data_IF_318868915216
#
_entry.id   IF_318868915216
#
_cell.length_a   1.000
_cell.length_b   1.000
_cell.length_c   1.000
_cell.angle_alpha   90.00
_cell.angle_beta   90.00
_cell.angle_gamma   90.00
#
_symmetry.space_group_name_H-M   'P 1'
#
loop_
_entity.id
_entity.type
_entity.pdbx_description
1 polymer ?
#
# COMPACT_ATOMS: atom_id res chain seq x y z
N UNK A 1 7.81 -19.29 -5.43
CA UNK A 1 8.20 -18.04 -6.01
C UNK A 1 8.74 -18.35 -7.44
N UNK A 2 8.73 -17.21 -8.53
CA UNK A 2 9.20 -17.58 -9.77
C UNK A 2 10.27 -16.84 -9.78
N UNK A 3 10.82 -17.08 -10.56
CA UNK A 3 12.23 -16.60 -10.97
C UNK A 3 12.07 -15.31 -11.07
N UNK A 4 11.23 -14.40 -11.70
CA UNK A 4 11.22 -13.29 -12.48
C UNK A 4 10.72 -12.44 -10.83
N UNK A 5 10.41 -12.73 -10.18
CA UNK A 5 10.26 -12.29 -8.70
C UNK A 5 11.38 -11.91 -8.59
N UNK A 6 12.54 -12.75 -8.03
CA UNK A 6 13.70 -13.23 -7.14
C UNK A 6 14.73 -11.67 -8.04
N UNK A 7 14.88 -12.33 -9.57
CA UNK A 7 15.13 -11.20 -10.40
C UNK A 7 15.43 -9.63 -9.70
N UNK A 8 13.89 -9.65 -10.07
CA UNK A 8 13.59 -8.07 -9.70
C UNK A 8 13.58 -7.74 -7.97
N UNK A 9 13.17 -8.46 -6.97
CA UNK A 9 13.71 -8.34 -6.03
C UNK A 9 15.66 -7.78 -5.66
N UNK A 10 16.21 -8.31 -6.41
CA UNK A 10 17.79 -8.29 -6.69
C UNK A 10 17.89 -6.95 -6.99
N UNK A 11 17.74 -6.70 -8.18
CA UNK A 11 17.97 -5.12 -8.48
C UNK A 11 17.26 -4.35 -7.90
N UNK A 12 15.95 -4.12 -7.20
CA UNK A 12 15.86 -3.57 -6.10
C UNK A 12 16.67 -3.70 -4.65
N UNK A 13 17.27 -4.54 -4.35
CA UNK A 13 18.01 -4.08 -2.89
C UNK A 13 18.95 -3.53 -3.49
N UNK A 14 19.88 -4.46 -4.70
CA UNK A 14 21.09 -3.37 -4.87
C UNK A 14 20.93 -1.97 -5.21
N UNK A 15 19.94 -1.17 -5.29
CA UNK A 15 19.47 -0.33 -6.10
C UNK A 15 19.51 0.86 -4.79
N UNK A 16 18.78 0.21 -3.75
CA UNK A 16 18.56 0.93 -2.61
C UNK A 16 19.28 0.75 -1.02
N UNK A 17 20.25 -0.55 -1.13
CA UNK A 17 21.19 -0.97 -0.02
C UNK A 17 22.40 -1.46 -0.56
N UNK A 18 22.77 -1.63 -1.45
CA UNK A 18 23.76 -2.08 -1.80
C UNK A 18 23.95 -3.76 -2.15
N UNK A 19 25.52 -4.07 -2.61
CA UNK A 19 25.61 -5.46 -3.39
C UNK A 19 25.43 -6.92 -1.66
N UNK A 20 25.86 -5.88 -0.85
CA UNK A 20 26.09 -6.85 0.51
C UNK A 20 24.22 -7.73 0.96
N UNK A 21 23.53 -6.36 1.43
CA UNK A 21 21.80 -6.22 1.65
C UNK A 21 21.31 -7.05 0.64
N UNK A 22 21.80 -7.00 -0.90
CA UNK A 22 20.98 -7.73 -1.68
C UNK A 22 21.45 -9.19 -1.75
N UNK A 23 22.89 -9.38 -1.33
CA UNK A 23 23.15 -10.81 -1.31
C UNK A 23 22.45 -11.43 -0.32
N UNK A 24 22.60 -11.08 0.87
CA UNK A 24 21.28 -11.56 2.24
C UNK A 24 19.64 -11.88 1.65
N UNK A 25 19.34 -10.81 1.27
CA UNK A 25 18.06 -10.48 1.30
C UNK A 25 17.30 -11.40 -0.10
N UNK A 26 18.18 -11.38 -1.04
CA UNK A 26 17.91 -12.50 -2.22
C UNK A 26 18.22 -14.59 -1.54
N UNK A 27 19.37 -14.12 -0.87
CA UNK A 27 19.68 -15.74 -0.44
C UNK A 27 18.15 -16.00 0.60
N UNK A 28 17.47 -15.18 0.92
CA UNK A 28 16.25 -15.56 2.02
C UNK A 28 15.35 -15.76 1.15
N UNK A 29 15.18 -15.09 0.69
CA UNK A 29 14.06 -15.17 -0.49
C UNK A 29 14.07 -16.02 -1.31
N UNK A 30 15.36 -16.95 -1.66
CA UNK A 30 15.33 -18.36 -2.26
C UNK A 30 15.26 -19.35 -1.17
N UNK A 31 15.87 -19.74 -0.24
CA UNK A 31 15.62 -20.46 0.92
C UNK A 31 14.70 -20.54 2.25
N UNK A 32 14.54 -19.52 2.01
CA UNK A 32 13.29 -19.21 3.55
C UNK A 32 14.00 -18.79 4.39
N UNK A 33 13.46 -19.31 5.89
CA UNK A 33 13.61 -19.15 6.94
C UNK A 33 14.91 -19.80 7.57
N UNK A 34 15.78 -19.19 7.68
CA UNK A 34 16.83 -19.30 8.17
C UNK A 34 17.83 -18.77 9.92
N UNK A 35 18.96 -19.79 10.06
CA UNK A 35 19.65 -19.35 11.49
C UNK A 35 20.38 -18.42 10.97
N UNK A 36 21.13 -17.58 11.74
CA UNK A 36 21.78 -16.19 11.37
C UNK A 36 23.30 -16.69 10.90
N UNK A 37 24.18 -17.74 11.62
CA UNK A 37 25.46 -18.76 11.32
C UNK A 37 24.87 -19.56 9.55
N UNK A 38 24.16 -20.07 9.29
CA UNK A 38 24.10 -20.78 8.39
C UNK A 38 23.86 -19.69 6.87
N UNK A 39 23.15 -18.56 7.51
CA UNK A 39 23.31 -17.19 6.03
C UNK A 39 24.77 -16.83 6.31
N UNK A 40 25.14 -16.73 7.03
CA UNK A 40 26.82 -16.52 6.72
C UNK A 40 27.55 -17.53 6.40
N UNK A 41 27.18 -18.55 6.74
CA UNK A 41 27.92 -19.90 6.18
C UNK A 41 27.89 -19.90 4.66
N UNK A 42 26.36 -19.86 4.28
CA UNK A 42 26.05 -20.16 2.91
C UNK A 42 26.12 -18.94 2.39
N UNK A 43 26.19 -17.96 2.49
CA UNK A 43 26.78 -16.67 1.70
C UNK A 43 28.04 -16.66 1.67
N UNK A 44 29.15 -17.19 2.48
CA UNK A 44 30.47 -16.69 2.24
C UNK A 44 30.74 -15.46 2.91
N UNK A 45 29.86 -14.69 3.73
CA UNK A 45 29.88 -13.68 4.09
C UNK A 45 29.99 -13.14 5.61
N UNK A 46 30.65 -12.30 5.96
CA UNK A 46 31.42 -12.07 7.55
C UNK A 46 29.92 -12.04 8.38
N UNK A 47 30.19 -12.43 9.28
CA UNK A 47 28.97 -12.31 10.39
C UNK A 47 28.71 -10.60 10.75
N UNK A 48 29.51 -10.13 10.70
CA UNK A 48 29.42 -8.43 10.90
C UNK A 48 28.52 -7.76 10.11
N UNK A 49 28.66 -8.20 9.07
CA UNK A 49 28.27 -8.22 7.57
C UNK A 49 26.64 -8.25 7.27
N UNK A 50 26.66 -9.51 7.67
CA UNK A 50 25.47 -10.33 7.70
C UNK A 50 24.54 -9.37 9.01
N UNK A 51 25.25 -9.31 10.38
CA UNK A 51 24.27 -8.65 11.38
C UNK A 51 23.50 -7.06 11.01
N UNK A 52 24.61 -6.27 10.22
CA UNK A 52 24.61 -5.51 9.61
C UNK A 52 23.43 -5.14 8.18
N UNK A 53 23.89 -6.00 7.19
CA UNK A 53 22.60 -6.63 6.34
C UNK A 53 21.13 -6.73 6.96
N UNK A 54 21.12 -8.21 7.79
CA UNK A 54 19.90 -7.80 8.79
C UNK A 54 18.92 -6.76 9.22
N UNK A 55 19.76 -6.34 10.07
CA UNK A 55 19.55 -4.76 10.58
C UNK A 55 19.04 -3.68 9.91
N UNK A 56 19.11 -3.60 8.65
CA UNK A 56 18.58 -2.14 7.52
C UNK A 56 17.70 -2.93 7.01
N UNK A 57 17.62 -4.61 6.79
CA UNK A 57 16.61 -5.52 6.10
C UNK A 57 15.22 -5.11 7.06
N UNK A 58 15.58 -5.84 8.25
CA UNK A 58 14.18 -5.76 10.04
C UNK A 58 13.91 -3.99 9.79
N UNK A 59 14.85 -3.16 9.97
CA UNK A 59 14.71 -2.00 9.56
C UNK A 59 13.68 -1.40 8.57
N UNK A 60 13.44 -1.76 7.32
CA UNK A 60 12.65 -1.67 6.20
C UNK A 60 11.79 -2.40 6.45
N UNK A 61 11.40 -3.27 7.19
CA UNK A 61 9.94 -4.20 7.31
C UNK A 61 10.42 -5.07 5.90
N UNK A 62 11.20 -5.69 5.65
CA UNK A 62 11.82 -6.75 4.64
C UNK A 62 11.76 -7.94 4.96
N UNK A 63 12.81 -7.79 5.97
CA UNK A 63 12.91 -9.87 7.07
C UNK A 63 12.07 -9.41 8.23
N UNK A 64 11.56 -10.21 8.53
CA UNK A 64 11.03 -10.99 9.92
C UNK A 64 11.75 -11.60 10.80
N UNK A 65 12.13 -11.76 11.94
CA UNK A 65 12.35 -12.94 12.88
C UNK A 65 11.24 -13.66 13.46
N UNK A 66 11.81 -14.97 14.20
CA UNK A 66 10.99 -15.26 15.14
C UNK A 66 11.93 -16.16 16.07
N UNK A 67 11.36 -16.71 17.17
CA UNK A 67 12.51 -17.26 18.29
C UNK A 67 11.80 -18.85 17.98
N UNK A 68 12.64 -19.73 17.36
CA UNK A 68 11.62 -20.99 17.16
C UNK A 68 12.27 -22.44 18.79
N UNK A 69 12.03 -23.49 18.51
CA UNK A 69 12.41 -24.22 19.67
C UNK A 69 13.81 -24.51 19.58
N UNK A 70 14.16 -24.17 21.19
CA UNK A 70 15.49 -24.19 21.74
C UNK A 70 16.57 -22.45 21.51
N UNK A 71 15.29 -21.46 21.47
CA UNK A 71 15.67 -20.43 21.74
C UNK A 71 16.87 -19.72 19.79
N UNK A 72 16.78 -20.19 18.95
CA UNK A 72 17.14 -19.81 17.88
C UNK A 72 16.43 -19.06 17.00
N UNK A 73 17.22 -18.19 17.26
CA UNK A 73 16.33 -17.20 15.67
C UNK A 73 16.15 -16.82 14.42
N UNK A 74 15.32 -17.19 13.83
CA UNK A 74 15.37 -17.52 12.08
C UNK A 74 14.52 -16.11 11.34
N UNK A 75 15.38 -15.66 10.38
CA UNK A 75 15.15 -14.32 9.72
C UNK A 75 14.72 -15.14 8.93
N UNK A 76 12.86 -14.81 8.08
CA UNK A 76 12.59 -14.84 7.02
C UNK A 76 12.22 -13.26 6.06
N UNK A 77 12.78 -13.49 4.84
CA UNK A 77 11.99 -12.22 4.54
C UNK A 77 10.95 -12.32 3.46
N UNK A 78 10.28 -11.26 3.43
CA UNK A 78 9.13 -10.85 2.92
C UNK A 78 9.18 -10.36 0.95
N UNK A 79 9.34 -11.44 0.48
CA UNK A 79 9.09 -11.22 -1.15
C UNK A 79 8.37 -10.02 -1.58
N UNK A 80 6.81 -10.00 -1.30
CA UNK A 80 5.70 -9.46 -1.73
C UNK A 80 6.35 -7.66 -1.39
N UNK A 81 6.59 -7.18 0.16
CA UNK A 81 7.17 -6.56 0.64
C UNK A 81 8.08 -5.74 0.25
N UNK A 82 9.31 -6.48 -0.22
CA UNK A 82 10.06 -5.70 -1.37
C UNK A 82 9.93 -5.30 -2.62
N UNK A 83 8.80 -6.41 -3.91
CA UNK A 83 8.29 -6.16 -4.77
C UNK A 83 7.51 -4.81 -4.48
N UNK A 84 7.03 -4.26 -3.10
CA UNK A 84 6.28 -2.71 -3.26
C UNK A 84 7.28 -1.47 -3.15
N UNK A 85 8.61 -1.94 -2.97
CA UNK A 85 9.40 -0.53 -3.19
C UNK A 85 9.41 0.14 -4.31
N UNK A 86 8.97 -0.55 -5.61
CA UNK A 86 8.43 -0.18 -6.95
C UNK A 86 7.51 0.64 -6.66
N UNK A 87 6.39 0.73 -6.00
CA UNK A 87 5.32 1.83 -5.61
C UNK A 87 5.37 2.63 -4.72
N UNK A 88 6.47 3.12 -4.71
CA UNK A 88 6.29 4.07 -3.47
C UNK A 88 6.37 5.36 -3.79
N UNK A 89 7.10 6.04 -5.27
CA UNK A 89 6.35 7.05 -6.09
C UNK A 89 4.53 7.17 -5.75
N UNK A 90 3.91 6.16 -5.83
CA UNK A 90 2.79 6.10 -6.13
C UNK A 90 2.09 6.05 -4.92
N UNK A 91 2.60 5.94 -3.99
CA UNK A 91 2.31 5.92 -2.55
C UNK A 91 2.29 7.55 -1.84
N UNK A 92 3.65 7.97 -2.03
CA UNK A 92 4.06 9.83 -1.98
C UNK A 92 2.75 10.48 -2.77
N UNK A 93 2.93 10.14 -3.80
CA UNK A 93 1.58 10.95 -4.83
C UNK A 93 0.34 11.20 -4.35
N UNK A 94 -0.03 9.66 -4.16
CA UNK A 94 -1.43 9.70 -3.55
C UNK A 94 -1.93 10.46 -2.05
N UNK A 95 -0.92 10.14 -1.59
CA UNK A 95 -0.60 11.03 0.06
C UNK A 95 -1.01 12.99 -0.21
N UNK A 96 -0.08 13.40 -1.09
CA UNK A 96 -0.22 14.60 -1.53
C UNK A 96 -1.33 14.56 -2.08
N UNK A 97 -2.25 14.16 -2.79
CA UNK A 97 -3.45 14.39 -3.09
C UNK A 97 -4.48 14.45 -2.00
N UNK A 98 -4.05 14.10 -1.12
CA UNK A 98 -5.19 13.56 0.14
C UNK A 98 -5.04 14.51 1.56
N UNK A 99 -3.79 15.10 1.33
CA UNK A 99 -2.94 15.62 2.56
C UNK A 99 -1.91 16.62 2.35
N UNK A 100 -2.28 17.45 1.07
CA UNK A 100 -0.76 18.41 0.37
C UNK A 100 0.50 18.00 0.55
N UNK A 101 1.30 18.43 0.80
CA UNK A 101 2.45 18.34 0.89
C UNK A 101 2.70 18.23 2.28
N UNK A 102 2.31 18.33 3.19
CA UNK A 102 3.01 18.10 4.57
C UNK A 102 2.55 16.59 4.54
N UNK A 103 1.56 15.86 4.15
CA UNK A 103 0.88 14.49 4.21
C UNK A 103 2.28 13.63 3.50
N UNK A 104 2.61 13.90 2.11
CA UNK A 104 3.52 13.96 1.38
C UNK A 104 4.83 13.05 1.81
N UNK A 105 5.44 14.18 3.03
CA UNK A 105 6.73 13.80 3.35
C UNK A 105 6.70 13.14 4.70
N UNK A 106 5.62 13.21 4.91
CA UNK A 106 5.39 12.24 5.80
C UNK A 106 5.31 10.81 5.95
N UNK A 107 4.90 10.47 5.11
CA UNK A 107 5.11 9.37 4.22
C UNK A 107 6.05 9.11 3.57
N UNK A 108 6.66 9.72 3.08
CA UNK A 108 7.89 10.02 2.48
C UNK A 108 9.02 9.56 3.08
N UNK A 109 9.36 9.61 4.49
CA UNK A 109 10.27 10.08 5.57
C UNK A 109 10.22 8.16 6.10
N UNK A 110 8.99 8.00 5.98
CA UNK A 110 8.20 6.78 6.40
C UNK A 110 8.97 5.22 5.93
N UNK A 111 8.74 5.59 4.55
CA UNK A 111 8.77 4.41 3.54
C UNK A 111 10.48 4.49 3.47
N UNK A 112 10.84 5.93 3.35
CA UNK A 112 12.80 5.52 2.98
C UNK A 112 13.51 5.94 4.15
N UNK A 113 12.94 5.47 5.19
CA UNK A 113 14.05 5.72 6.33
C UNK A 113 13.27 4.17 7.51
N UNK A 114 12.22 3.40 6.79
CA UNK A 114 11.64 2.29 7.47
C UNK A 114 10.76 2.90 8.95
N UNK A 115 11.53 2.27 9.87
CA UNK A 115 10.65 2.55 11.61
C UNK A 115 11.11 3.91 11.54
N UNK A 116 10.11 4.56 12.05
CA UNK A 116 10.86 6.22 12.59
C UNK A 116 9.47 6.40 13.98
N UNK A 117 10.01 6.93 15.33
CA UNK A 117 8.84 7.80 15.91
C UNK A 117 8.67 8.91 15.11
N UNK A 118 7.21 9.15 15.87
CA UNK A 118 6.39 10.60 15.86
C UNK A 118 7.34 11.88 15.81
N UNK A 119 7.87 11.69 17.12
CA UNK A 119 8.41 13.01 17.27
C UNK A 119 9.91 13.37 15.87
N UNK A 120 10.40 12.10 15.55
CA UNK A 120 11.69 12.07 14.55
C UNK A 120 11.30 12.15 13.08
N UNK A 121 9.54 12.02 12.68
CA UNK A 121 9.13 12.41 11.61
C UNK A 121 8.40 13.43 11.59
N UNK A 122 7.66 14.23 12.44
CA UNK A 122 7.65 15.87 13.03
C UNK A 122 8.57 16.83 12.59
N UNK A 123 9.79 16.43 13.10
CA UNK A 123 11.05 16.79 13.31
C UNK A 123 11.67 16.68 11.37
N UNK A 124 12.01 15.71 11.00
CA UNK A 124 12.45 15.78 9.74
C UNK A 124 11.21 16.49 8.30
N UNK A 125 10.53 16.34 8.60
CA UNK A 125 9.41 17.02 8.11
C UNK A 125 9.42 18.62 8.33
N UNK A 126 8.85 18.92 9.35
CA UNK A 126 9.21 20.42 9.92
C UNK A 126 10.42 21.08 9.22
N UNK A 127 11.76 19.97 8.93
CA UNK A 127 12.93 21.07 8.92
C UNK A 127 12.84 21.03 7.39
N UNK A 128 12.73 20.03 6.36
CA UNK A 128 12.42 20.17 4.89
C UNK A 128 11.45 21.07 4.34
N UNK A 129 10.61 20.99 5.62
CA UNK A 129 9.35 21.98 4.62
C UNK A 129 9.83 23.47 4.79
N UNK A 130 10.50 23.79 6.11
CA UNK A 130 10.91 25.24 6.10
C UNK A 130 12.26 25.59 5.30
N UNK A 131 13.39 24.70 4.62
CA UNK A 131 13.87 24.49 3.52
C UNK A 131 13.48 25.44 2.21
N UNK A 132 11.56 24.86 1.72
CA UNK A 132 11.15 25.08 0.40
C UNK A 132 10.65 26.43 1.12
N UNK A 133 10.40 26.69 1.74
CA UNK A 133 9.48 28.15 2.47
C UNK A 133 10.53 29.23 2.58
N UNK A 134 9.53 30.40 2.01
CA UNK A 134 9.88 31.67 1.92
C UNK A 134 11.03 32.58 3.21
N UNK A 135 12.10 32.82 3.26
CA UNK A 135 12.56 33.36 4.26
C UNK A 135 11.99 34.30 5.46
N UNK A 136 11.92 33.94 6.56
CA UNK A 136 11.84 34.36 7.68
C UNK A 136 10.34 33.59 8.18
N UNK A 137 9.61 32.57 7.02
CA UNK A 137 8.48 31.78 7.39
C UNK A 137 9.07 30.85 7.68
N UNK A 138 8.47 29.75 8.79
CA UNK A 138 8.72 27.91 9.47
C UNK A 138 8.13 27.64 9.61
N UNK A 139 7.92 26.11 9.21
CA UNK A 139 7.22 25.13 9.56
C UNK A 139 6.55 24.86 11.01
N UNK A 140 5.54 24.79 11.39
CA UNK A 140 5.54 24.94 13.28
C UNK A 140 5.26 22.87 13.12
N UNK A 141 5.90 22.66 13.86
CA UNK A 141 5.59 21.33 14.86
C UNK A 141 4.09 20.87 15.33
N UNK A 142 3.51 21.43 15.11
CA UNK A 142 2.01 21.73 15.45
C UNK A 142 0.94 21.24 14.38
N UNK A 143 1.36 21.65 13.06
CA UNK A 143 1.02 21.46 11.71
C UNK A 143 0.70 20.14 11.60
N UNK A 144 2.47 20.07 11.21
CA UNK A 144 2.96 18.62 10.94
C UNK A 144 2.18 17.19 11.68
N UNK A 145 1.99 17.77 12.88
CA UNK A 145 1.47 16.88 13.91
C UNK A 145 0.24 16.77 13.62
N UNK A 146 -0.76 17.36 13.34
CA UNK A 146 -1.96 17.40 13.02
C UNK A 146 -2.33 16.45 11.77
N UNK A 147 -1.09 16.69 10.88
CA UNK A 147 -1.20 15.52 9.35
C UNK A 147 -1.23 14.59 9.90
N UNK A 148 -0.17 14.68 10.89
CA UNK A 148 0.21 12.72 11.43
C UNK A 148 -1.17 12.19 11.71
N UNK A 149 -1.53 12.96 12.85
CA UNK A 149 -2.80 12.72 13.70
C UNK A 149 -3.55 11.54 12.13
N UNK A 150 -4.17 13.41 11.80
CA UNK A 150 -5.15 12.27 10.00
C UNK A 150 -4.85 11.14 9.65
N UNK A 151 -3.95 11.43 9.55
CA UNK A 151 -3.35 10.25 8.85
C UNK A 151 -3.42 8.83 9.68
N UNK A 152 -2.94 8.82 10.52
CA UNK A 152 -3.00 7.61 11.72
C UNK A 152 -4.75 7.40 11.56
N UNK A 153 -5.61 8.07 11.76
CA UNK A 153 -7.34 8.06 12.26
C UNK A 153 -8.03 8.14 10.58
N UNK A 154 -6.95 7.79 10.26
CA UNK A 154 -7.64 6.95 8.54
C UNK A 154 -6.40 5.84 7.94
N UNK A 155 -5.90 5.57 8.64
CA UNK A 155 -5.37 4.18 8.86
C UNK A 155 -4.08 4.53 7.84
N UNK A 156 -3.39 5.09 7.02
CA UNK A 156 -2.29 5.39 5.99
C UNK A 156 -0.98 5.16 6.44
N UNK A 157 -0.71 5.56 8.45
CA UNK A 157 -0.07 4.69 9.00
C UNK A 157 -0.22 4.50 10.58
N UNK A 158 0.28 3.82 10.43
CA UNK A 158 0.50 2.73 12.19
C UNK A 158 1.58 2.15 12.72
N UNK A 159 1.16 2.34 13.65
CA UNK A 159 2.26 1.43 14.59
C UNK A 159 3.29 0.60 14.03
N UNK A 160 4.22 -0.19 14.23
CA UNK A 160 5.01 -1.30 14.07
C UNK A 160 4.28 -2.28 15.73
N UNK A 161 4.91 -3.72 14.66
CA UNK A 161 4.76 -4.23 16.63
C UNK A 161 5.88 -4.20 17.70
N UNK A 162 5.41 -4.23 18.38
CA UNK A 162 5.97 -3.57 19.68
C UNK A 162 6.08 -4.95 20.95
N UNK A 163 7.31 -4.38 21.57
CA UNK A 163 7.66 -6.01 22.67
C UNK A 163 6.41 -5.65 23.84
N UNK A 164 5.77 -6.91 24.03
CA UNK A 164 4.86 -6.72 25.42
C UNK A 164 5.83 -6.13 26.34
N UNK A 165 4.97 -4.96 27.36
CA UNK A 165 5.13 -4.45 28.47
C UNK A 165 5.01 -5.72 29.57
N UNK A 166 5.84 -6.53 29.98
CA UNK A 166 5.58 -7.51 31.30
C UNK A 166 5.77 -6.63 32.29
N UNK A 167 4.54 -5.70 32.62
CA UNK A 167 5.09 -5.21 34.16
C UNK A 167 4.41 -6.16 35.48
N UNK A 168 4.94 -7.28 35.15
CA UNK A 168 4.41 -8.38 36.37
C UNK A 168 5.18 -9.69 36.17
N UNK A 169 6.22 -9.86 35.76
CA UNK A 169 6.61 -11.45 35.60
C UNK A 169 8.10 -10.88 35.90
N UNK A 170 8.52 -11.74 37.03
CA UNK A 170 10.14 -11.40 37.33
C UNK A 170 10.93 -12.34 36.20
N UNK A 171 11.90 -11.33 36.42
CA UNK A 171 12.60 -11.22 35.52
C UNK A 171 13.97 -12.20 35.27
N UNK A 172 13.31 -13.19 34.44
CA UNK A 172 13.96 -14.71 34.21
C UNK A 172 15.25 -13.75 33.40
N UNK A 173 16.20 -14.96 32.74
CA UNK A 173 17.27 -14.48 31.60
C UNK A 173 16.45 -13.90 30.06
N UNK A 174 17.46 -12.72 29.72
CA UNK A 174 16.72 -12.09 28.52
C UNK A 174 16.48 -12.96 27.18
N UNK A 175 15.53 -13.49 26.61
CA UNK A 175 15.62 -13.77 25.37
C UNK A 175 16.37 -13.77 24.64
N UNK A 176 16.37 -14.72 23.36
CA UNK A 176 17.45 -14.32 22.85
C UNK A 176 16.94 -13.39 21.73
N UNK A 177 15.90 -13.13 21.49
CA UNK A 177 15.37 -12.11 20.58
C UNK A 177 13.63 -11.66 21.73
N UNK A 178 13.39 -10.33 21.22
CA UNK A 178 11.89 -9.88 22.05
C UNK A 178 10.86 -10.60 21.09
N UNK A 179 10.37 -11.12 21.42
CA UNK A 179 8.47 -11.39 20.57
C UNK A 179 7.92 -10.31 20.48
N UNK A 180 7.96 -9.94 19.21
CA UNK A 180 6.91 -8.66 19.00
C UNK A 180 5.61 -9.15 18.70
N UNK A 181 4.69 -8.27 19.29
CA UNK A 181 3.17 -8.76 18.96
C UNK A 181 2.45 -7.24 18.78
N UNK A 182 1.58 -7.49 17.67
CA UNK A 182 0.69 -6.44 18.02
C UNK A 182 -0.78 -5.98 18.23
N UNK A 183 -0.91 -5.01 19.04
CA UNK A 183 -1.86 -4.89 19.91
C UNK A 183 -2.30 -3.88 18.01
N UNK A 184 -4.00 -4.64 18.35
CA UNK A 184 -4.67 -3.55 17.59
C UNK A 184 -5.64 -2.76 18.06
N UNK A 185 -5.83 -2.36 19.32
CA UNK A 185 -6.27 -1.25 20.17
C UNK A 185 -5.47 0.25 20.12
N UNK A 186 -4.10 -0.11 19.82
CA UNK A 186 -2.71 1.03 20.19
C UNK A 186 -2.35 1.21 18.67
N UNK A 187 -2.74 0.26 17.57
CA UNK A 187 -2.27 0.22 15.99
C UNK A 187 -2.56 1.26 15.11
N UNK A 188 -3.80 2.80 15.73
CA UNK A 188 -3.88 3.37 15.30
C UNK A 188 -3.80 4.80 16.52
N UNK A 189 -3.35 4.73 17.65
CA UNK A 189 -3.87 5.16 18.87
C UNK A 189 -2.70 6.27 18.26
N UNK A 190 -2.33 7.65 18.46
CA UNK A 190 -1.32 8.72 18.24
C UNK A 190 -1.54 9.22 19.97
N UNK A 191 0.53 8.79 20.40
CA UNK A 191 0.72 9.03 21.91
C UNK A 191 0.49 10.59 21.81
N UNK A 192 0.04 11.28 23.10
CA UNK A 192 -0.45 12.74 23.11
C UNK A 192 1.52 13.57 23.27
N UNK A 193 1.75 13.65 22.33
CA UNK A 193 2.79 14.69 22.68
C UNK A 193 2.83 16.28 22.47
N UNK A 194 3.15 16.90 23.23
CA UNK A 194 3.31 18.23 23.49
C UNK A 194 4.41 18.77 22.45
N UNK A 195 4.50 18.41 21.09
CA UNK A 195 5.73 19.00 20.56
C UNK A 195 5.43 20.10 20.14
N UNK A 196 6.40 21.39 20.65
CA UNK A 196 6.29 22.84 20.34
C UNK A 196 7.65 23.18 19.78
N UNK A 197 7.55 23.00 18.38
CA UNK A 197 9.18 23.62 17.82
C UNK A 197 8.72 24.26 16.36
N UNK A 198 9.77 24.84 15.95
CA UNK A 198 9.74 25.07 14.38
C UNK A 198 10.77 24.25 13.68
N UNK A 199 10.50 24.44 12.50
CA UNK A 199 11.41 23.82 11.48
C UNK A 199 13.20 24.33 11.74
N UNK A 200 14.13 23.77 11.57
CA UNK A 200 15.25 24.75 11.45
C UNK A 200 16.07 25.19 10.00
N UNK A 201 16.13 25.61 9.15
CA UNK A 201 16.86 25.83 8.20
C UNK A 201 17.93 25.40 8.43
N UNK A 202 19.00 24.90 7.37
CA UNK A 202 20.01 24.43 7.47
C UNK A 202 21.36 26.04 6.99
N UNK A 203 21.65 26.43 7.76
CA UNK A 203 21.96 27.29 7.60
C UNK A 203 23.50 26.83 6.85
N UNK A 204 23.66 27.12 5.92
CA UNK A 204 25.16 27.14 4.85
C UNK A 204 25.56 28.04 6.00
N UNK A 205 27.01 27.64 6.23
CA UNK A 205 28.18 28.51 7.12
C UNK A 205 28.88 29.12 5.95
N UNK A 206 28.37 29.95 5.57
CA UNK A 206 29.07 31.29 4.48
C UNK A 206 28.93 32.69 5.00
N UNK A 207 28.13 32.86 5.98
CA UNK A 207 28.03 34.25 6.32
C UNK A 207 28.40 34.36 7.71
N UNK A 208 29.05 33.90 8.53
CA UNK A 208 29.86 34.29 9.49
C UNK A 208 30.89 34.66 9.52
N UNK A 209 31.39 35.62 8.28
CA UNK A 209 32.68 36.11 8.13
C UNK A 209 32.74 37.49 7.92
N UNK A 210 31.21 38.31 8.49
CA UNK A 210 31.54 39.79 8.73
C UNK A 210 30.70 40.27 9.82
N UNK A 211 30.62 39.46 11.26
CA UNK A 211 30.38 40.39 12.37
C UNK A 211 30.93 39.86 13.66
N UNK A 212 31.17 40.96 14.48
CA UNK A 212 32.27 41.07 15.73
C UNK A 212 31.99 39.96 16.16
N UNK A 213 32.71 39.54 17.52
CA UNK A 213 32.86 38.24 18.30
C UNK A 213 32.15 38.46 19.29
N UNK A 214 31.03 37.79 19.09
CA UNK A 214 30.77 37.54 20.66
C UNK A 214 30.84 36.53 21.42
N UNK A 215 31.17 37.08 23.08
CA UNK A 215 32.25 36.31 24.05
C UNK A 215 31.54 34.50 24.10
N UNK A 216 31.93 34.22 23.74
CA UNK A 216 32.50 32.75 24.19
C UNK A 216 31.31 32.77 25.79
N UNK A 217 30.81 31.80 25.53
CA UNK A 217 29.60 31.79 26.91
C UNK A 217 30.03 29.96 27.63
N UNK A 218 30.41 29.97 28.36
CA UNK A 218 30.95 28.38 28.85
C UNK A 218 30.17 27.19 28.20
N UNK A 219 30.87 25.72 28.14
CA UNK A 219 30.31 24.84 27.69
C UNK A 219 29.94 23.90 29.37
N UNK A 220 28.67 24.28 29.68
CA UNK A 220 28.21 23.62 30.71
C UNK A 220 27.83 22.30 30.25
N UNK A 221 29.04 21.20 30.41
CA UNK A 221 28.84 19.61 30.34
C UNK A 221 27.43 19.45 31.35
N UNK A 222 26.53 19.11 31.01
CA UNK A 222 25.22 17.95 30.90
C UNK A 222 24.63 17.59 29.91
N UNK A 223 25.15 16.43 28.98
CA UNK A 223 24.20 15.59 27.93
C UNK A 223 23.40 15.26 28.94
N UNK A 224 22.36 15.62 29.29
CA UNK A 224 21.27 14.39 29.58
C UNK A 224 19.89 14.55 28.47
N UNK A 225 20.37 14.43 27.30
CA UNK A 225 19.09 13.74 26.61
C UNK A 225 18.21 13.71 27.23
N UNK A 226 17.18 14.28 27.49
CA UNK A 226 16.04 14.33 28.25
C UNK A 226 15.34 13.16 27.04
N UNK A 227 14.68 12.06 27.94
CA UNK A 227 14.07 11.03 27.24
C UNK A 227 13.00 11.63 26.51
N UNK A 228 12.73 10.80 24.87
CA UNK A 228 12.23 11.18 23.98
C UNK A 228 10.93 10.69 24.62
N UNK A 229 9.93 11.32 24.66
CA UNK A 229 8.49 10.87 25.10
C UNK A 229 7.85 9.83 24.46
N UNK A 230 8.07 9.40 23.07
CA UNK A 230 7.70 8.45 22.39
C UNK A 230 8.67 7.07 22.01
N UNK A 231 10.19 7.48 22.74
CA UNK A 231 10.40 6.14 22.20
C UNK A 231 10.26 5.03 22.65
N UNK A 232 10.26 3.66 21.72
CA UNK A 232 9.74 2.60 21.52
C UNK A 232 8.56 2.92 20.88
N UNK A 233 8.11 3.90 20.88
CA UNK A 233 6.54 3.72 19.41
C UNK A 233 6.80 4.23 18.10
N UNK A 234 7.42 3.33 17.64
CA UNK A 234 7.48 3.35 15.60
C UNK A 234 6.78 3.08 15.20
N UNK A 235 6.53 3.60 14.24
CA UNK A 235 5.69 4.35 13.32
C UNK A 235 5.64 3.29 11.26
N UNK A 236 4.89 3.29 11.07
CA UNK A 236 5.34 2.76 9.41
C UNK A 236 4.23 3.20 8.27
N UNK A 237 3.86 3.66 7.67
CA UNK A 237 2.99 3.54 6.25
C UNK A 237 3.00 2.21 6.07
N UNK A 238 0.99 2.38 5.92
CA UNK A 238 0.04 0.96 5.93
C UNK A 238 -0.12 0.94 4.63
N UNK A 239 0.53 0.10 3.97
CA UNK A 239 0.64 -0.35 2.47
C UNK A 239 -1.05 -0.82 1.85
N UNK A 240 -1.55 -1.89 2.86
CA UNK A 240 -2.19 -2.58 2.53
C UNK A 240 -3.98 -1.38 2.11
N UNK A 241 -3.69 -0.24 3.25
CA UNK A 241 -4.60 0.43 3.22
C UNK A 241 -4.37 2.15 1.49
N UNK A 242 -3.36 1.72 1.25
CA UNK A 242 -3.54 2.14 -0.28
C UNK A 242 -3.70 1.42 -1.09
N UNK A 243 -3.97 -0.03 -1.08
CA UNK A 243 -4.32 -0.79 -2.04
C UNK A 243 -5.80 -0.86 -1.61
N UNK A 244 -6.28 -0.33 -0.37
CA UNK A 244 -7.94 -0.18 -0.64
C UNK A 244 -8.30 1.08 -1.31
N UNK A 245 -7.21 1.90 -1.02
CA UNK A 245 -7.76 3.12 -1.98
C UNK A 245 -7.94 3.18 -3.11
N UNK A 246 -6.72 2.47 -4.33
CA UNK A 246 -6.80 2.18 -5.05
C UNK A 246 -7.49 1.25 -6.06
N UNK A 247 -7.83 0.31 -5.17
CA UNK A 247 -8.76 -0.69 -5.41
C UNK A 247 -10.54 -0.21 -5.55
N UNK A 248 -10.34 0.46 -5.01
CA UNK A 248 -12.13 1.52 -4.97
C UNK A 248 -11.81 3.04 -6.05
N UNK A 249 -10.10 4.05 -6.29
CA UNK A 249 -10.41 4.29 -6.95
C UNK A 249 -10.63 3.66 -8.52
N UNK A 250 -9.98 2.58 -8.85
CA UNK A 250 -10.15 1.67 -10.16
C UNK A 250 -11.84 1.77 -10.15
N UNK A 251 -12.47 0.70 -8.96
CA UNK A 251 -13.91 0.78 -9.54
C UNK A 251 -14.42 1.82 -9.59
N UNK A 252 -14.63 3.21 -8.96
CA UNK A 252 -14.94 4.21 -9.03
C UNK A 252 -14.64 5.10 -10.46
N UNK A 253 -13.55 5.07 -10.98
CA UNK A 253 -13.46 5.44 -12.84
C UNK A 253 -13.95 4.42 -13.07
N UNK A 254 -13.96 3.19 -12.99
CA UNK A 254 -14.80 2.05 -14.34
C UNK A 254 -16.69 2.35 -14.26
N UNK A 255 -17.07 2.84 -12.85
CA UNK A 255 -18.36 3.06 -13.32
C UNK A 255 -17.88 4.51 -13.51
N UNK A 256 -17.58 5.33 -13.63
CA UNK A 256 -17.80 7.00 -13.90
C UNK A 256 -17.71 7.02 -15.50
N UNK A 257 -16.84 5.96 -16.15
CA UNK A 257 -16.67 6.14 -17.69
C UNK A 257 -17.67 4.86 -18.43
N UNK A 258 -18.17 3.98 -17.82
CA UNK A 258 -19.20 3.11 -18.02
C UNK A 258 -21.25 3.57 -18.12
N UNK A 259 -21.13 4.58 -17.09
CA UNK A 259 -22.50 4.85 -16.76
C UNK A 259 -22.39 6.97 -16.93
N UNK A 260 -22.25 7.49 -15.44
CA UNK A 260 -21.52 8.37 -15.51
C UNK A 260 -21.34 8.79 -13.82
N UNK A 261 -20.87 10.60 -13.94
CA UNK A 261 -20.20 10.49 -12.90
C UNK A 261 -20.99 10.86 -11.43
N UNK A 262 -22.45 10.59 -11.25
CA UNK A 262 -23.46 10.68 -10.35
C UNK A 262 -23.50 9.23 -9.93
N UNK A 263 -23.46 8.70 -10.66
CA UNK A 263 -23.53 6.95 -9.91
C UNK A 263 -21.98 6.69 -9.82
N UNK A 264 -20.72 7.19 -10.37
CA UNK A 264 -19.27 7.01 -9.77
C UNK A 264 -19.29 7.70 -8.21
N UNK A 265 -20.33 8.53 -8.16
CA UNK A 265 -20.09 9.26 -6.50
C UNK A 265 -20.81 8.81 -5.95
N UNK A 266 -21.85 7.98 -6.08
CA UNK A 266 -22.56 7.22 -5.40
C UNK A 266 -22.15 6.02 -4.37
N UNK A 267 -21.19 4.76 -5.66
CA UNK A 267 -19.89 4.43 -5.62
C UNK A 267 -19.12 4.58 -4.84
N UNK A 268 -18.48 6.04 -4.85
CA UNK A 268 -17.75 6.08 -4.20
C UNK A 268 -18.06 6.49 -2.79
N UNK A 269 -18.89 6.59 -2.41
CA UNK A 269 -19.74 7.22 -1.09
C UNK A 269 -19.91 6.38 -0.32
N UNK A 270 -20.56 4.75 -1.04
CA UNK A 270 -20.61 3.51 -0.60
C UNK A 270 -18.88 2.93 -0.22
N UNK A 271 -18.50 3.13 -0.93
CA UNK A 271 -16.79 2.75 -0.52
C UNK A 271 -16.24 3.11 0.55
N UNK A 272 -16.46 4.62 0.35
CA UNK A 272 -16.07 5.07 1.54
C UNK A 272 -16.63 4.99 3.41
N UNK A 273 -17.72 4.92 3.33
CA UNK A 273 -18.80 4.45 4.09
C UNK A 273 -18.28 2.87 4.48
N UNK A 274 -17.89 2.00 3.82
CA UNK A 274 -16.88 0.58 4.01
C UNK A 274 -15.51 0.61 4.34
N UNK A 275 -14.61 2.00 4.35
CA UNK A 275 -13.39 1.59 4.77
C UNK A 275 -12.76 0.90 5.98
N UNK A 276 -13.21 1.39 6.98
CA UNK A 276 -13.36 0.73 8.22
C UNK A 276 -14.15 -0.55 8.94
N UNK A 277 -15.09 -0.69 8.07
CA UNK A 277 -15.93 -2.26 8.33
C UNK A 277 -15.74 -3.39 7.57
N UNK A 278 -15.26 -2.99 6.70
CA UNK A 278 -14.59 -4.22 5.22
C UNK A 278 -13.51 -4.49 5.77
N UNK A 279 -13.29 -5.96 5.71
CA UNK A 279 -11.31 -6.27 5.13
C UNK A 279 -11.31 -6.06 3.99
N UNK A 280 -9.88 -5.59 3.60
CA UNK A 280 -9.44 -5.18 2.61
C UNK A 280 -9.21 -6.38 1.03
N UNK A 281 -9.35 -7.55 1.44
CA UNK A 281 -9.61 -9.05 0.42
C UNK A 281 -11.23 -9.23 0.87
N UNK A 282 -11.99 -8.79 1.29
CA UNK A 282 -13.43 -9.22 1.47
C UNK A 282 -14.19 -9.31 -0.23
N UNK A 283 -15.11 -10.27 -0.06
CA UNK A 283 -15.40 -10.26 -1.58
C UNK A 283 -16.50 -9.54 -1.74
N UNK A 284 -17.45 -8.89 -0.57
CA UNK A 284 -18.50 -7.77 -0.79
C UNK A 284 -17.79 -7.19 0.28
N UNK A 285 -18.86 -5.73 -0.01
CA UNK A 285 -18.55 -4.58 1.06
C UNK A 285 -19.92 -5.51 2.33
N UNK A 286 -20.11 -4.76 3.35
CA UNK A 286 -21.26 -4.43 4.47
C UNK A 286 -22.19 -4.26 3.53
N UNK A 287 -23.29 -4.73 4.23
CA UNK A 287 -24.63 -3.87 3.29
C UNK A 287 -24.95 -2.70 3.78
N UNK A 288 -25.11 -1.60 2.83
CA UNK A 288 -25.63 -0.02 3.28
C UNK A 288 -26.91 0.52 3.01
N UNK A 289 -27.63 0.76 3.85
CA UNK A 289 -29.29 0.99 3.21
C UNK A 289 -29.09 2.46 2.69
N UNK A 290 -29.73 2.82 1.97
CA UNK A 290 -30.21 3.46 0.82
C UNK A 290 -30.50 4.73 1.16
N UNK A 291 -31.22 4.92 2.49
CA UNK A 291 -31.25 5.85 3.38
C UNK A 291 -29.87 6.53 4.00
N UNK A 292 -29.04 5.33 4.98
CA UNK A 292 -27.63 6.05 5.26
C UNK A 292 -26.53 6.36 3.62
N UNK A 293 -26.53 6.34 2.38
CA UNK A 293 -26.06 6.46 1.31
C UNK A 293 -26.47 7.93 1.23
N UNK A 294 -27.66 8.01 1.42
CA UNK A 294 -28.48 9.40 0.70
C UNK A 294 -28.17 10.45 2.02
N UNK A 295 -27.50 9.94 3.46
CA UNK A 295 -27.45 11.17 4.15
C UNK A 295 -25.85 11.40 4.22
N UNK A 296 -25.46 10.53 3.78
CA UNK A 296 -23.64 10.39 3.46
C UNK A 296 -22.93 11.29 1.98
N UNK A 297 -23.80 10.97 1.37
CA UNK A 297 -23.67 11.80 0.00
C UNK A 297 -23.20 13.54 0.36
N UNK A 298 -22.10 13.68 -0.51
CA UNK A 298 -21.55 15.23 -0.37
C UNK A 298 -22.53 16.06 -0.57
N UNK A 299 -22.95 17.33 0.42
CA UNK A 299 -23.66 18.59 -0.10
C UNK A 299 -23.78 19.12 -1.46
N UNK A 300 -22.59 18.82 -1.90
CA UNK A 300 -22.76 19.42 -3.85
C UNK A 300 -23.66 18.68 -4.36
N UNK A 301 -24.10 17.41 -4.12
CA UNK A 301 -24.57 16.77 -5.29
C UNK A 301 -26.60 17.04 -4.64
N UNK A 302 -26.99 17.48 -5.39
CA UNK A 302 -28.53 18.19 -5.80
C UNK A 302 -29.13 16.96 -6.18
N UNK A 303 -29.83 15.69 -5.59
CA UNK A 303 -30.15 14.57 -5.87
C UNK A 303 -31.34 14.51 -5.01
N UNK A 304 -32.46 13.94 -4.79
CA UNK A 304 -33.33 13.74 -4.67
C UNK A 304 -33.01 12.30 -4.13
N UNK A 305 -33.95 11.61 -2.84
CA UNK A 305 -34.02 10.47 -2.48
C UNK A 305 -34.92 9.40 -3.59
N UNK A 306 -35.62 9.80 -3.69
CA UNK A 306 -36.14 9.20 -5.17
C UNK A 306 -35.22 8.75 -6.36
N UNK A 307 -34.44 9.94 -6.43
CA UNK A 307 -33.41 9.60 -7.81
C UNK A 307 -32.48 9.19 -7.46
N UNK A 308 -31.87 8.93 -6.22
CA UNK A 308 -30.72 7.97 -5.69
C UNK A 308 -31.35 6.58 -6.14
N UNK A 309 -32.87 5.93 -5.55
CA UNK A 309 -33.00 5.12 -5.33
C UNK A 309 -32.90 4.23 -7.24
N UNK A 310 -33.47 5.10 -8.04
CA UNK A 310 -33.35 4.74 -9.60
C UNK A 310 -31.97 4.66 -9.59
N UNK A 311 -30.90 5.45 -9.07
CA UNK A 311 -29.94 5.13 -9.88
C UNK A 311 -29.38 3.73 -9.32
N UNK A 312 -29.51 3.39 -7.73
CA UNK A 312 -29.15 2.22 -6.97
C UNK A 312 -29.82 1.23 -7.76
N UNK A 313 -30.98 1.22 -7.81
CA UNK A 313 -31.87 0.27 -8.80
C UNK A 313 -31.14 -0.05 -10.26
N UNK A 314 -30.62 1.21 -10.96
CA UNK A 314 -30.19 1.11 -12.08
C UNK A 314 -28.49 0.44 -11.85
N UNK A 315 -27.53 0.50 -10.71
CA UNK A 315 -26.96 0.06 -10.56
C UNK A 315 -26.49 -1.39 -10.29
N UNK A 316 -27.60 -1.94 -9.96
CA UNK A 316 -27.42 -3.33 -9.51
C UNK A 316 -28.26 -3.96 -10.43
N UNK A 317 -28.87 -3.54 -11.32
CA UNK A 317 -29.68 -4.19 -12.71
C UNK A 317 -28.25 -4.02 -13.78
N UNK A 318 -27.34 -3.57 -13.55
CA UNK A 318 -26.15 -3.57 -14.32
C UNK A 318 -25.27 -4.95 -14.60
N UNK A 319 -25.37 -5.53 -15.99
CA UNK A 319 -24.83 -6.77 -16.39
C UNK A 319 -23.28 -6.71 -15.99
N UNK A 320 -22.54 -6.02 -15.23
CA UNK A 320 -21.33 -6.47 -14.65
C UNK A 320 -21.17 -6.59 -13.28
N UNK A 321 -22.68 -6.42 -12.38
CA UNK A 321 -22.54 -6.57 -11.37
C UNK A 321 -21.93 -5.80 -10.12
N UNK A 322 -21.35 -5.00 -10.30
CA UNK A 322 -20.61 -4.40 -9.58
C UNK A 322 -21.55 -3.73 -8.04
N UNK A 323 -22.31 -3.39 -8.34
CA UNK A 323 -23.53 -2.90 -6.78
C UNK A 323 -24.68 -4.07 -6.95
N UNK A 324 -25.10 -4.83 -6.25
CA UNK A 324 -25.80 -6.07 -5.84
C UNK A 324 -26.70 -5.53 -4.78
N UNK A 325 -28.37 -5.85 -4.84
CA UNK A 325 -29.21 -5.79 -3.92
C UNK A 325 -29.21 -6.99 -3.01
N UNK A 326 -28.98 -6.83 -1.64
CA UNK A 326 -28.41 -7.41 -0.36
C UNK A 326 -30.16 -7.91 0.08
N UNK A 327 -31.13 -7.40 0.28
CA UNK A 327 -32.15 -7.21 1.09
C UNK A 327 -33.06 -5.60 0.32
N UNK A 328 -34.39 -5.98 1.29
CA UNK A 328 -35.31 -4.93 1.18
C UNK A 328 -35.52 -4.06 2.14
N UNK A 329 -34.74 -3.80 3.32
CA UNK A 329 -34.73 -3.46 4.59
C UNK A 329 -34.41 -1.94 4.40
N UNK A 330 -34.91 -1.06 5.19
CA UNK A 330 -34.19 0.59 5.16
C UNK A 330 -34.46 1.27 4.10
N UNK A 331 -35.32 0.99 2.69
CA UNK A 331 -35.31 1.50 1.77
C UNK A 331 -34.53 0.81 0.47
N UNK A 332 -34.12 -0.97 1.04
CA UNK A 332 -33.11 -1.11 0.09
C UNK A 332 -31.74 -1.06 0.63
N UNK A 333 -31.43 -2.33 0.69
CA UNK A 333 -29.45 -2.76 1.07
C UNK A 333 -28.88 -3.43 -0.10
N UNK A 334 -27.87 -2.41 -0.63
CA UNK A 334 -26.84 -2.38 -1.23
C UNK A 334 -25.52 -3.17 -0.71
N UNK A 335 -24.79 -3.55 -1.70
CA UNK A 335 -23.35 -3.98 -1.42
C UNK A 335 -22.58 -3.76 -3.00
N UNK A 336 -21.23 -3.56 -2.40
CA UNK A 336 -20.87 -3.44 -3.54
C UNK A 336 -19.78 -4.81 -4.07
N UNK A 337 -19.69 -5.40 -4.64
CA UNK A 337 -19.13 -6.57 -5.26
C UNK A 337 -17.75 -6.60 -5.78
N UNK A 338 -16.96 -6.20 -4.63
CA UNK A 338 -15.17 -6.29 -4.75
C UNK A 338 -14.68 -7.20 -5.94
N UNK A 339 -15.11 -8.69 -5.94
CA UNK A 339 -14.69 -9.26 -6.39
C UNK A 339 -14.75 -9.72 -8.11
N UNK A 340 -16.63 -9.32 -8.46
CA UNK A 340 -16.73 -8.76 -9.66
C UNK A 340 -15.83 -7.98 -10.28
N UNK A 341 -15.93 -6.72 -9.39
CA UNK A 341 -15.29 -5.68 -10.00
C UNK A 341 -13.47 -5.54 -10.14
N UNK A 342 -12.93 -6.36 -9.71
CA UNK A 342 -11.73 -6.88 -9.98
C UNK A 342 -10.99 -7.73 -10.99
N UNK A 343 -12.39 -8.92 -11.28
CA UNK A 343 -12.42 -9.48 -12.43
C UNK A 343 -12.52 -8.94 -13.51
N UNK A 344 -13.64 -8.04 -13.40
CA UNK A 344 -13.85 -7.15 -14.35
C UNK A 344 -13.07 -5.98 -15.26
N UNK A 345 -12.12 -5.64 -14.00
CA UNK A 345 -11.06 -4.84 -14.60
C UNK A 345 -9.82 -5.37 -14.54
N UNK A 346 -9.34 -7.20 -14.18
CA UNK A 346 -8.44 -8.03 -14.87
C UNK A 346 -8.62 -8.05 -16.41
N UNK A 347 -10.11 -8.34 -16.68
CA UNK A 347 -10.44 -8.90 -17.52
C UNK A 347 -10.64 -7.60 -18.77
N UNK A 348 -10.47 -6.58 -18.49
CA UNK A 348 -10.76 -5.33 -19.23
C UNK A 348 -9.01 -5.30 -19.44
N UNK A 349 -8.38 -4.97 -18.23
CA UNK A 349 -6.90 -5.11 -18.77
C UNK A 349 -5.64 -6.39 -19.72
N UNK A 350 -6.49 -7.40 -19.35
CA UNK A 350 -6.12 -8.21 -20.37
C UNK A 350 -6.62 -8.05 -21.86
N UNK A 351 -7.59 -7.76 -22.13
CA UNK A 351 -8.46 -7.10 -23.58
C UNK A 351 -7.38 -6.27 -23.81
N UNK A 352 -7.05 -4.89 -23.16
CA UNK A 352 -6.08 -3.86 -23.71
C UNK A 352 -4.94 -4.87 -24.22
N UNK A 353 -4.26 -5.93 -23.34
CA UNK A 353 -2.79 -6.15 -23.46
C UNK A 353 -3.23 -6.82 -24.89
N UNK A 354 -4.31 -7.57 -25.25
CA UNK A 354 -4.44 -8.25 -27.02
C UNK A 354 -4.78 -7.54 -27.80
N UNK A 355 -4.81 -6.27 -27.33
CA UNK A 355 -5.20 -5.44 -28.48
C UNK A 355 -4.18 -4.48 -28.77
N UNK A 356 -3.67 -4.41 -28.08
CA UNK A 356 -1.90 -3.79 -28.32
C UNK A 356 -0.95 -4.59 -29.20
N UNK A 357 -0.75 -5.59 -28.48
CA UNK A 357 -0.11 -7.08 -28.87
C UNK A 357 -0.36 -7.51 -30.25
N UNK A 358 -1.75 -7.65 -30.89
CA UNK A 358 -2.18 -8.66 -31.78
C UNK A 358 -3.08 -7.31 -32.64
N UNK A 359 -3.42 -6.51 -32.00
CA UNK A 359 -4.62 -5.29 -32.89
C UNK A 359 -6.00 -5.78 -32.87
N UNK A 360 -6.96 -5.02 -33.36
CA UNK A 360 -8.29 -4.87 -32.68
C UNK A 360 -9.10 -5.93 -32.78
N UNK A 361 -9.08 -6.90 -34.05
CA UNK A 361 -9.63 -8.07 -34.73
C UNK A 361 -9.68 -9.38 -34.01
N UNK A 362 -8.23 -9.14 -33.42
CA UNK A 362 -7.52 -10.18 -32.34
C UNK A 362 -8.09 -10.26 -31.16
N UNK A 363 -8.23 -9.06 -30.18
CA UNK A 363 -9.36 -8.42 -29.39
C UNK A 363 -10.73 -8.59 -29.57
N UNK A 364 -11.58 -8.72 -30.75
CA UNK A 364 -13.07 -9.25 -31.14
C UNK A 364 -13.11 -10.35 -30.89
N UNK A 365 -11.85 -11.11 -31.44
CA UNK A 365 -12.17 -12.72 -31.21
C UNK A 365 -11.58 -13.31 -30.00
N UNK A 366 -11.12 -12.76 -29.24
CA UNK A 366 -10.74 -12.60 -27.77
C UNK A 366 -11.80 -12.01 -26.49
N UNK A 367 -12.94 -10.99 -26.97
CA UNK A 367 -14.18 -10.97 -26.22
C UNK A 367 -14.90 -12.19 -26.35
N UNK A 368 -14.85 -12.23 -27.89
CA UNK A 368 -15.97 -13.14 -28.35
C UNK A 368 -15.94 -14.60 -27.38
N UNK A 369 -14.78 -15.25 -27.27
CA UNK A 369 -15.05 -16.31 -26.41
C UNK A 369 -15.06 -16.21 -25.10
N UNK A 370 -14.38 -14.63 -24.80
CA UNK A 370 -14.40 -14.73 -23.32
C UNK A 370 -16.20 -14.67 -22.77
N UNK A 371 -17.31 -14.31 -23.87
CA UNK A 371 -18.70 -14.25 -23.55
C UNK A 371 -19.15 -15.44 -23.90
N UNK A 372 -18.73 -16.27 -25.03
CA UNK A 372 -19.35 -17.28 -24.92
C UNK A 372 -18.74 -18.58 -24.38
N UNK A 373 -17.68 -18.76 -23.71
CA UNK A 373 -17.09 -19.48 -23.12
C UNK A 373 -16.26 -20.03 -23.75
N UNK A 374 -17.48 -20.90 -24.52
CA UNK A 374 -16.55 -22.28 -25.23
C UNK A 374 -17.10 -21.63 -26.78
N UNK A 375 -15.89 -22.03 -28.07
CA UNK A 375 -16.44 -21.59 -29.02
C UNK A 375 -15.37 -22.40 -30.22
N UNK A 376 -16.42 -23.31 -31.48
CA UNK A 376 -15.68 -24.23 -32.22
C UNK A 376 -14.73 -22.68 -32.99
N UNK A 377 -14.24 -23.16 -33.77
CA UNK A 377 -12.96 -22.31 -34.75
C UNK A 377 -14.23 -21.91 -36.29
N UNK A 378 -14.90 -22.43 -36.63
CA UNK A 378 -16.55 -22.68 -37.79
C UNK A 378 -17.74 -21.14 -36.66
N UNK A 379 -17.64 -21.24 -35.57
CA UNK A 379 -18.29 -20.59 -34.51
C UNK A 379 -17.44 -18.96 -34.42
N UNK A 380 -16.49 -19.04 -34.32
CA UNK A 380 -15.74 -17.77 -34.12
C UNK A 380 -15.28 -17.36 -35.36
N UNK A 381 -15.21 -17.70 -36.77
CA UNK A 381 -15.43 -17.17 -38.34
C UNK A 381 -16.98 -15.78 -38.17
N UNK A 382 -17.72 -16.84 -38.00
CA UNK A 382 -18.86 -16.92 -38.07
C UNK A 382 -19.21 -15.45 -36.85
N UNK A 383 -19.38 -15.46 -36.03
CA UNK A 383 -19.38 -14.72 -34.87
C UNK A 383 -19.10 -13.41 -34.76
N UNK A 384 -17.40 -13.94 -35.04
CA UNK A 384 -16.28 -12.62 -34.99
C UNK A 384 -16.22 -11.86 -36.52
N UNK A 385 -17.31 -12.26 -37.39
CA UNK A 385 -16.72 -11.84 -39.20
C UNK A 385 -15.77 -11.60 -39.66
N UNK A 386 -14.71 -13.11 -38.87
CA UNK A 386 -13.59 -12.50 -39.69
C UNK A 386 -13.77 -13.93 -40.69
N UNK A 387 -12.32 -13.84 -41.77
CA UNK A 387 -12.05 -14.72 -42.59
C UNK A 387 -11.30 -16.07 -42.33
N UNK A 388 -11.80 -17.21 -42.42
CA UNK A 388 -11.33 -18.55 -41.92
C UNK A 388 -9.75 -18.39 -41.47
N UNK A 389 -8.98 -18.33 -42.61
CA UNK A 389 -7.36 -18.71 -42.83
C UNK A 389 -6.80 -17.53 -41.67
N UNK A 390 -7.66 -15.94 -41.65
CA UNK A 390 -7.18 -15.28 -40.42
C UNK A 390 -7.46 -15.42 -39.29
N UNK A 391 -8.67 -16.09 -39.29
CA UNK A 391 -8.99 -16.13 -37.71
C UNK A 391 -8.72 -17.42 -37.29
N UNK A 392 -7.99 -18.27 -37.67
CA UNK A 392 -6.97 -19.55 -37.18
C UNK A 392 -6.01 -18.91 -37.18
N UNK A 393 -4.99 -17.85 -37.82
CA UNK A 393 -3.68 -17.41 -37.82
C UNK A 393 -4.05 -16.60 -36.08
N UNK A 394 -5.34 -15.65 -36.27
CA UNK A 394 -5.01 -15.18 -34.49
C UNK A 394 -5.46 -16.35 -33.55
N UNK A 395 -6.05 -17.37 -33.81
CA UNK A 395 -6.40 -17.95 -32.61
C UNK A 395 -4.94 -18.73 -31.92
N UNK A 396 -4.36 -19.34 -33.28
CA UNK A 396 -2.95 -19.84 -32.82
C UNK A 396 -2.01 -18.84 -32.19
N UNK A 397 -1.89 -17.95 -32.72
CA UNK A 397 -1.22 -16.59 -32.09
C UNK A 397 -1.50 -16.19 -30.45
N UNK A 398 -2.72 -16.64 -29.89
CA UNK A 398 -3.31 -16.28 -28.87
C UNK A 398 -3.00 -17.67 -27.97
N UNK A 399 -2.98 -18.20 -28.65
CA UNK A 399 -3.01 -20.22 -27.95
C UNK A 399 -1.45 -20.04 -27.59
N UNK A 400 -0.36 -19.94 -28.73
CA UNK A 400 1.19 -20.00 -28.21
C UNK A 400 1.49 -19.00 -27.15
N UNK A 401 1.06 -17.84 -26.82
CA UNK A 401 0.76 -17.32 -25.62
C UNK A 401 0.19 -17.49 -24.39
N UNK A 402 -0.82 -18.51 -24.32
CA UNK A 402 -1.28 -18.91 -23.16
C UNK A 402 -2.32 -17.11 -22.91
N UNK A 403 -3.01 -16.86 -24.19
CA UNK A 403 -3.83 -15.97 -24.03
C UNK A 403 -5.59 -16.57 -24.12
N UNK A 404 -5.48 -18.10 -24.47
CA UNK A 404 -6.62 -19.07 -24.81
C UNK A 404 -5.97 -20.77 -24.63
N UNK A 405 -7.24 -21.21 -24.47
CA UNK A 405 -6.72 -22.59 -24.30
C UNK A 405 -7.57 -23.43 -25.11
N UNK A 406 -6.97 -24.69 -25.30
CA UNK A 406 -7.82 -25.92 -25.73
C UNK A 406 -8.81 -26.67 -24.79
N UNK A 407 -9.88 -26.83 -24.81
CA UNK A 407 -10.48 -27.93 -23.68
C UNK A 407 -10.58 -29.16 -24.37
N UNK A 408 -9.74 -29.92 -24.16
CA UNK A 408 -9.46 -31.09 -24.75
C UNK A 408 -10.50 -31.70 -23.42
N UNK A 409 -11.55 -32.87 -24.03
CA UNK A 409 -12.94 -33.74 -23.55
C UNK A 409 -12.00 -34.66 -22.71
N UNK A 410 -11.93 -34.93 -21.27
CA UNK A 410 -11.86 -35.96 -20.48
C UNK A 410 -12.78 -37.31 -21.43
N UNK A 411 -12.28 -38.02 -21.90
CA UNK A 411 -13.41 -38.99 -22.34
C UNK A 411 -13.56 -40.36 -21.23
#
# INVERSE_FOLDING_TARGET
MTQAEIKLCSLLLQEHFGEIVEKIGVHLIRTGSQPLRVIAHDTGTSLDQVKKALCVLIQHNLVSYQVHKRGVVEYEAQCSRVLRMLRYPRYIYTTKTLYSDTGELIVEELLLNGKLTMSAVVKKVADRLTETMEDGKTMDYAEVSNTFVRLADTHFVQRCPSVPTTENSDPGPPPPAPTLVINEKDMYLVPKLSLIGKGKRRRSSDEDAAGEPKAKRPKHTTDKKEPIPDDGVYWQANLDRFHQHFRDQAIVSAVANRMDQTSSEIVRTMLRMSEITTSSSAPFTQPLSSNEIFRSLPVGYNISKQVLDQYLTLLADDPLEFVGKSGDSGGGMYVINLHKALASLATATLESVVQERFGSRCARIFRLVLQKKHLEQKQVEDFAMIPAKEAKDMLYKMLSENFMSLQVGCQ
#
